data_IF_014519435428
#
_entry.id   IF_014519435428
#
_cell.length_a   1.000
_cell.length_b   1.000
_cell.length_c   1.000
_cell.angle_alpha   90.00
_cell.angle_beta   90.00
_cell.angle_gamma   90.00
#
_symmetry.space_group_name_H-M   'P 1'
#
loop_
_entity.id
_entity.type
_entity.pdbx_description
1 polymer ?
#
# COMPACT_ATOMS: atom_id res chain seq x y z
N UNK A 1 34.59 -9.19 -16.56
CA UNK A 1 33.33 -9.05 -17.72
C UNK A 1 32.50 -8.26 -17.90
N UNK A 2 32.16 -7.26 -18.58
CA UNK A 2 31.11 -6.19 -18.65
C UNK A 2 30.05 -6.43 -18.13
N UNK A 3 29.32 -6.85 -16.93
CA UNK A 3 28.26 -6.89 -16.29
C UNK A 3 26.63 -5.96 -16.95
N UNK A 4 26.22 -6.05 -17.74
CA UNK A 4 24.95 -5.26 -17.94
C UNK A 4 23.57 -5.13 -17.12
N UNK A 5 23.94 -4.05 -16.10
CA UNK A 5 22.50 -3.85 -15.35
C UNK A 5 21.17 -4.02 -16.07
N UNK A 6 19.92 -5.14 -15.72
CA UNK A 6 18.94 -5.09 -16.59
C UNK A 6 17.56 -4.83 -15.80
N UNK A 7 17.75 -3.85 -15.17
CA UNK A 7 16.23 -3.39 -13.83
C UNK A 7 16.88 -1.85 -14.26
N UNK A 8 15.58 -1.11 -13.60
CA UNK A 8 15.68 0.08 -13.19
C UNK A 8 15.75 0.39 -11.99
N UNK A 9 16.84 1.26 -11.66
CA UNK A 9 16.95 1.83 -9.92
C UNK A 9 16.10 2.83 -9.76
N UNK A 10 15.35 2.33 -9.00
CA UNK A 10 14.63 3.71 -8.03
C UNK A 10 14.83 3.87 -6.45
N UNK A 11 15.01 4.64 -6.14
CA UNK A 11 15.44 5.19 -4.49
C UNK A 11 14.46 5.47 -3.32
N UNK A 12 14.14 4.87 -2.68
CA UNK A 12 13.47 4.45 -1.64
C UNK A 12 14.04 4.85 -0.44
N UNK A 13 14.03 5.80 0.23
CA UNK A 13 14.57 6.40 1.53
C UNK A 13 16.28 5.89 1.24
N UNK A 14 16.62 5.09 2.51
CA UNK A 14 17.96 4.19 2.46
C UNK A 14 18.09 3.32 1.62
N UNK A 15 16.86 2.78 0.54
CA UNK A 15 17.03 1.34 0.26
C UNK A 15 16.78 1.62 -1.36
N UNK A 16 17.34 0.43 -2.25
CA UNK A 16 16.65 0.79 -3.92
C UNK A 16 16.05 -0.30 -4.25
N UNK A 17 14.25 0.03 -4.90
CA UNK A 17 13.70 -0.75 -5.80
C UNK A 17 14.91 -1.02 -6.90
N UNK A 18 14.51 -2.12 -7.59
CA UNK A 18 14.82 -2.49 -8.44
C UNK A 18 13.58 -2.77 -9.65
N UNK A 19 13.73 -2.20 -10.53
CA UNK A 19 12.44 -2.68 -11.43
C UNK A 19 13.04 -3.67 -13.04
N UNK A 20 12.31 -4.99 -12.97
CA UNK A 20 12.76 -5.58 -14.04
C UNK A 20 11.63 -5.39 -14.92
N UNK A 21 12.12 -4.59 -16.00
CA UNK A 21 10.72 -4.11 -16.92
C UNK A 21 10.21 -5.30 -17.97
N UNK A 22 11.05 -6.46 -18.36
CA UNK A 22 10.66 -7.60 -18.92
C UNK A 22 9.81 -8.63 -18.29
N UNK A 23 9.80 -8.42 -17.04
CA UNK A 23 9.31 -9.81 -16.11
C UNK A 23 8.71 -9.13 -15.28
N UNK A 24 8.10 -7.48 -14.73
CA UNK A 24 7.65 -7.01 -13.87
C UNK A 24 7.65 -6.90 -12.83
N UNK A 25 9.06 -7.73 -12.46
CA UNK A 25 9.32 -7.99 -11.13
C UNK A 25 10.03 -6.69 -10.36
N UNK A 26 9.60 -6.56 -8.84
CA UNK A 26 10.52 -5.46 -8.14
C UNK A 26 10.79 -6.49 -7.15
N UNK A 27 12.54 -5.82 -6.56
CA UNK A 27 13.65 -6.59 -6.03
C UNK A 27 13.83 -5.40 -4.89
N UNK A 28 13.67 -5.80 -3.94
CA UNK A 28 13.69 -4.48 -2.67
C UNK A 28 15.26 -4.71 -2.71
N UNK A 29 16.45 -3.51 -2.48
CA UNK A 29 17.65 -4.14 -1.93
C UNK A 29 18.21 -3.21 -0.75
N UNK A 30 18.48 -3.57 0.40
CA UNK A 30 18.58 -3.14 1.42
C UNK A 30 19.98 -1.97 0.98
N UNK A 31 20.02 -1.20 2.58
CA UNK A 31 20.89 0.10 2.11
C UNK A 31 22.24 -0.38 1.60
N UNK A 32 23.18 -1.44 2.27
CA UNK A 32 24.10 -2.27 1.77
C UNK A 32 24.51 -2.54 0.76
N UNK A 33 23.49 -2.98 -0.25
CA UNK A 33 23.01 -3.78 -1.29
C UNK A 33 23.01 -2.77 -2.31
N UNK A 34 22.64 -1.28 -1.90
CA UNK A 34 22.52 -0.56 -3.00
C UNK A 34 23.51 0.46 -3.03
N UNK A 35 24.53 0.57 -2.24
CA UNK A 35 25.76 0.79 -2.52
C UNK A 35 27.12 -0.16 -2.86
N UNK A 36 26.31 -2.14 -2.72
CA UNK A 36 26.86 -2.84 -4.13
C UNK A 36 26.30 -2.27 -5.53
N UNK A 37 25.11 -2.07 -5.71
CA UNK A 37 24.49 -2.07 -6.96
C UNK A 37 24.76 -0.68 -7.83
N UNK A 38 25.23 0.25 -7.18
CA UNK A 38 25.92 1.84 -7.66
C UNK A 38 27.23 1.45 -7.76
N UNK A 39 28.09 0.81 -7.42
CA UNK A 39 29.63 0.55 -7.63
C UNK A 39 29.57 -0.45 -8.91
N UNK A 40 28.32 -1.37 -9.07
CA UNK A 40 28.22 -1.63 -10.49
C UNK A 40 27.37 -1.22 -11.58
N UNK A 41 27.31 -0.10 -11.52
CA UNK A 41 26.11 0.71 -12.29
C UNK A 41 28.03 1.66 -12.74
N UNK A 42 28.25 1.57 -11.99
CA UNK A 42 29.89 2.67 -12.08
C UNK A 42 30.78 1.70 -12.67
N UNK A 43 30.41 0.53 -12.67
CA UNK A 43 31.48 -0.56 -13.69
C UNK A 43 32.50 -0.91 -13.22
N UNK A 44 32.21 -0.65 -11.42
CA UNK A 44 33.16 -1.72 -10.11
C UNK A 44 33.26 -3.13 -10.61
N UNK A 45 34.03 -3.75 -10.72
CA UNK A 45 34.62 -5.31 -10.46
C UNK A 45 34.24 -5.30 -8.81
N UNK A 46 33.49 -6.91 -8.63
CA UNK A 46 33.37 -7.60 -7.00
C UNK A 46 34.76 -7.11 -6.46
N UNK A 47 35.82 -7.15 -6.86
CA UNK A 47 37.02 -6.76 -5.62
C UNK A 47 36.68 -5.13 -5.31
N UNK A 48 36.93 -4.51 -6.07
CA UNK A 48 36.97 -2.85 -5.79
C UNK A 48 35.75 -2.26 -5.70
N UNK A 49 34.15 -3.25 -5.84
CA UNK A 49 33.11 -2.95 -5.28
C UNK A 49 33.39 -3.38 -3.32
N UNK A 50 34.12 -4.66 -2.89
CA UNK A 50 34.43 -5.04 -1.83
C UNK A 50 35.46 -3.84 -0.44
N UNK A 51 35.94 -3.08 -1.51
CA UNK A 51 37.01 -2.39 -1.12
C UNK A 51 36.05 -0.68 -0.86
N UNK A 52 35.07 -0.43 -1.97
CA UNK A 52 34.64 0.59 -1.46
C UNK A 52 33.57 0.63 -0.14
N UNK A 53 32.93 -1.02 0.02
CA UNK A 53 32.42 -1.42 1.15
C UNK A 53 32.83 -0.91 2.39
N UNK A 54 34.22 -1.67 2.16
CA UNK A 54 35.01 -1.89 3.85
C UNK A 54 35.48 -0.13 3.84
N UNK A 55 35.52 0.40 3.23
CA UNK A 55 35.78 2.35 3.54
C UNK A 55 34.76 2.36 4.09
N UNK A 56 33.51 2.15 3.26
CA UNK A 56 31.87 3.00 4.24
C UNK A 56 31.78 2.67 5.03
N UNK A 57 31.94 1.22 5.35
CA UNK A 57 31.16 0.41 6.59
C UNK A 57 32.42 0.05 7.42
N UNK A 58 34.12 0.13 7.36
CA UNK A 58 34.53 -0.08 8.25
C UNK A 58 35.26 -1.92 8.73
N UNK A 59 34.56 -2.35 7.53
CA UNK A 59 34.54 -3.51 7.41
C UNK A 59 35.76 -4.37 6.97
N UNK A 60 36.48 -5.86 7.07
CA UNK A 60 37.64 -6.74 7.15
C UNK A 60 37.01 -6.36 5.42
N UNK A 61 38.16 -6.28 3.77
CA UNK A 61 37.63 -6.78 2.64
C UNK A 61 37.98 -8.05 2.14
N UNK A 62 37.91 -8.53 3.00
CA UNK A 62 37.54 -10.51 3.11
C UNK A 62 35.99 -10.91 3.13
N UNK A 63 35.72 -9.86 4.46
CA UNK A 63 34.32 -9.89 4.56
C UNK A 63 33.01 -9.49 3.71
N UNK A 64 33.69 -8.28 3.26
CA UNK A 64 33.05 -7.57 2.08
C UNK A 64 32.91 -8.07 0.64
N UNK A 65 34.29 -8.87 0.57
CA UNK A 65 33.81 -9.67 -0.73
C UNK A 65 33.02 -10.90 -0.66
N UNK A 66 32.75 -11.92 0.35
CA UNK A 66 32.25 -12.85 0.54
C UNK A 66 30.78 -12.10 0.50
N UNK A 67 30.23 -10.82 0.82
CA UNK A 67 29.13 -9.93 0.97
C UNK A 67 28.32 -9.75 -0.64
N UNK A 68 29.78 -9.16 -1.28
CA UNK A 68 29.68 -8.62 -2.61
C UNK A 68 29.24 -9.62 -3.64
N UNK A 69 30.15 -10.92 -3.30
CA UNK A 69 29.51 -12.69 -3.97
C UNK A 69 28.51 -13.08 -4.04
N UNK A 70 27.97 -12.89 -2.85
CA UNK A 70 26.83 -13.64 -2.82
C UNK A 70 25.58 -12.72 -2.93
N UNK A 71 25.83 -11.28 -2.85
CA UNK A 71 24.46 -10.52 -3.74
C UNK A 71 24.92 -10.73 -5.03
N UNK A 72 26.08 -10.52 -5.57
CA UNK A 72 25.89 -10.84 -7.06
C UNK A 72 25.56 -12.47 -7.93
N UNK A 73 25.67 -13.17 -6.59
CA UNK A 73 24.76 -14.50 -7.36
C UNK A 73 23.17 -14.52 -6.81
N UNK A 74 22.80 -13.93 -6.43
CA UNK A 74 21.24 -13.87 -6.04
C UNK A 74 20.90 -12.41 -7.19
N UNK A 75 21.70 -11.48 -7.49
CA UNK A 75 21.50 -10.60 -9.04
C UNK A 75 21.41 -11.62 -9.75
N UNK A 76 22.25 -12.48 -9.95
CA UNK A 76 22.45 -13.36 -11.10
C UNK A 76 21.27 -14.43 -11.35
N UNK A 77 20.64 -15.28 -10.24
CA UNK A 77 19.81 -15.98 -10.12
C UNK A 77 18.13 -15.20 -10.30
N UNK A 78 18.48 -13.46 -9.67
CA UNK A 78 17.17 -12.93 -10.14
C UNK A 78 16.94 -12.25 -11.56
N UNK A 79 18.28 -12.42 -12.50
CA UNK A 79 18.53 -11.83 -13.47
C UNK A 79 18.25 -10.13 -13.52
N UNK A 80 18.55 -9.78 -12.51
CA UNK A 80 19.09 -8.18 -12.45
C UNK A 80 20.40 -7.64 -12.82
N UNK A 81 21.44 -8.80 -13.48
CA UNK A 81 22.86 -8.83 -13.86
C UNK A 81 22.30 -10.53 -14.84
N UNK A 82 23.15 -9.76 -15.97
CA UNK A 82 23.77 -10.84 -17.23
C UNK A 82 24.87 -10.79 -17.38
N UNK A 83 25.74 -12.22 -17.44
CA UNK A 83 26.83 -11.85 -19.00
C UNK A 83 27.10 -12.13 -19.81
N UNK A 84 27.59 -11.16 -20.10
CA UNK A 84 28.01 -10.78 -21.51
C UNK A 84 27.80 -11.82 -22.82
N UNK A 85 27.22 -13.22 -22.26
CA UNK A 85 27.27 -14.20 -23.39
C UNK A 85 26.73 -15.46 -23.64
N UNK A 86 25.29 -15.26 -22.59
CA UNK A 86 24.10 -16.04 -23.42
C UNK A 86 22.92 -15.72 -23.83
N UNK A 87 22.58 -16.47 -24.81
CA UNK A 87 21.49 -16.67 -26.05
C UNK A 87 20.48 -16.38 -25.51
N UNK A 88 19.81 -16.53 -26.34
CA UNK A 88 17.87 -16.10 -26.40
C UNK A 88 17.29 -16.52 -24.99
N UNK A 89 17.17 -15.42 -23.90
CA UNK A 89 16.26 -15.71 -22.62
C UNK A 89 15.32 -16.65 -22.63
N UNK A 90 15.03 -17.31 -21.66
CA UNK A 90 14.41 -17.97 -21.30
C UNK A 90 12.89 -17.64 -21.20
N UNK A 91 11.63 -18.03 -21.58
CA UNK A 91 10.39 -16.86 -20.80
C UNK A 91 10.43 -16.44 -19.70
N UNK A 92 9.20 -15.43 -19.53
CA UNK A 92 8.63 -15.62 -17.99
C UNK A 92 8.50 -17.50 -17.04
N UNK A 93 8.94 -17.37 -16.13
CA UNK A 93 8.66 -18.15 -15.53
C UNK A 93 7.11 -18.45 -15.72
N UNK A 94 6.89 -19.70 -16.21
CA UNK A 94 5.29 -20.01 -15.91
C UNK A 94 5.09 -20.42 -15.04
N UNK A 95 5.37 -20.31 -14.00
CA UNK A 95 5.18 -20.49 -12.43
C UNK A 95 5.09 -18.88 -11.76
N UNK A 96 4.38 -18.18 -11.06
CA UNK A 96 4.76 -17.21 -9.83
C UNK A 96 5.39 -17.84 -9.11
N UNK A 97 6.49 -17.27 -8.48
CA UNK A 97 7.49 -17.53 -7.41
C UNK A 97 7.26 -17.89 -6.39
N UNK A 98 6.60 -19.31 -6.18
CA UNK A 98 5.94 -19.72 -4.98
C UNK A 98 6.20 -18.74 -4.16
N UNK A 99 4.77 -18.23 -3.43
CA UNK A 99 4.68 -17.29 -2.58
C UNK A 99 5.16 -18.48 -1.06
N UNK A 100 6.59 -17.82 -0.37
CA UNK A 100 7.04 -19.18 0.35
C UNK A 100 5.79 -18.49 1.85
N UNK A 101 4.31 -19.22 2.20
CA UNK A 101 3.76 -19.02 2.78
C UNK A 101 4.45 -18.66 4.06
N UNK A 102 4.20 -17.77 4.66
CA UNK A 102 4.32 -17.05 5.87
C UNK A 102 3.11 -17.51 6.30
N UNK A 103 2.30 -18.72 6.49
CA UNK A 103 1.30 -19.64 7.25
C UNK A 103 1.92 -20.09 8.53
N UNK A 104 2.02 -18.73 9.38
CA UNK A 104 1.30 -19.10 10.70
C UNK A 104 0.05 -18.80 10.29
N UNK A 105 -0.93 -19.90 11.42
CA UNK A 105 -2.03 -19.81 11.21
C UNK A 105 -2.56 -18.94 12.11
N UNK A 106 -3.48 -17.81 11.40
CA UNK A 106 -3.61 -16.67 12.16
C UNK A 106 -4.08 -16.76 13.01
N UNK A 107 -4.01 -15.85 14.79
CA UNK A 107 -4.96 -16.26 16.02
C UNK A 107 -6.16 -16.09 15.79
N UNK A 108 -7.04 -16.76 16.61
CA UNK A 108 -8.44 -16.06 16.99
C UNK A 108 -8.51 -15.08 17.37
N UNK A 109 -9.64 -14.32 16.82
CA UNK A 109 -9.92 -12.89 17.69
C UNK A 109 -10.55 -13.45 18.65
N UNK A 110 -9.81 -12.54 19.76
CA UNK A 110 -10.72 -12.12 20.85
C UNK A 110 -11.85 -11.67 21.39
N UNK A 111 -13.01 -11.78 21.99
CA UNK A 111 -14.11 -11.62 22.69
C UNK A 111 -14.07 -10.03 22.87
N UNK A 112 -14.87 -9.49 22.45
CA UNK A 112 -14.90 -7.59 23.17
C UNK A 112 -16.34 -7.61 23.45
N UNK A 113 -16.40 -6.60 23.97
CA UNK A 113 -17.77 -5.50 24.16
C UNK A 113 -17.38 -4.55 23.07
N UNK A 114 -18.28 -4.74 22.50
CA UNK A 114 -18.14 -3.30 21.12
C UNK A 114 -19.12 -2.32 21.91
N UNK A 115 -18.04 -0.86 21.90
CA UNK A 115 -18.31 0.26 21.94
C UNK A 115 -19.16 0.93 20.67
N UNK A 116 -19.05 0.54 19.78
CA UNK A 116 -19.99 0.63 18.47
C UNK A 116 -19.90 -0.35 17.13
N UNK A 117 -21.25 -0.70 16.89
CA UNK A 117 -20.61 -1.72 16.03
C UNK A 117 -21.95 -1.09 14.64
N UNK A 118 -21.35 -0.97 13.27
CA UNK A 118 -22.24 -0.53 12.38
C UNK A 118 -22.09 -1.52 11.15
N UNK A 119 -22.95 -1.58 9.61
CA UNK A 119 -22.91 -2.10 8.59
C UNK A 119 -22.43 -1.18 7.55
N UNK A 120 -22.00 -1.46 6.81
CA UNK A 120 -21.72 -0.72 5.58
C UNK A 120 -22.03 -1.81 4.34
N UNK A 121 -22.72 -0.78 3.01
CA UNK A 121 -22.35 -1.62 2.20
C UNK A 121 -21.38 -0.94 1.14
N UNK A 122 -20.74 -1.45 0.80
CA UNK A 122 -19.65 -1.52 -0.54
C UNK A 122 -19.37 -2.58 -1.00
N UNK A 123 -19.70 -1.76 -2.28
CA UNK A 123 -19.58 -2.67 -3.69
C UNK A 123 -20.22 -3.79 -3.87
N UNK A 124 -21.53 -3.72 -3.13
CA UNK A 124 -22.21 -5.26 -3.33
C UNK A 124 -22.38 -5.82 -2.19
N UNK A 125 -20.98 -5.59 -1.36
CA UNK A 125 -20.98 -6.70 -0.56
C UNK A 125 -21.03 -5.77 1.17
N UNK A 126 -21.58 -6.88 2.36
CA UNK A 126 -22.15 -6.17 2.98
C UNK A 126 -21.15 -6.59 4.77
N UNK A 127 -20.57 -5.75 5.18
CA UNK A 127 -19.25 -5.85 6.21
C UNK A 127 -20.21 -4.57 7.33
N UNK A 128 -19.96 -5.68 8.66
CA UNK A 128 -20.13 -5.75 9.90
C UNK A 128 -18.54 -4.69 10.46
N UNK A 129 -18.34 -3.70 10.92
CA UNK A 129 -17.79 -3.07 11.64
C UNK A 129 -17.93 -3.00 13.00
N UNK A 130 -16.72 -3.39 14.19
CA UNK A 130 -17.18 -3.14 15.20
C UNK A 130 -15.97 -3.10 15.73
N UNK A 131 -15.75 -1.45 16.71
CA UNK A 131 -14.78 -0.89 17.51
C UNK A 131 -15.57 -0.90 19.17
N UNK A 132 -14.07 -1.60 19.50
CA UNK A 132 -13.92 -1.71 20.87
C UNK A 132 -14.34 -0.28 21.43
N UNK A 133 -13.82 0.76 21.51
CA UNK A 133 -13.83 2.23 21.46
C UNK A 133 -14.03 2.84 20.75
N UNK A 134 -14.62 4.52 21.27
CA UNK A 134 -14.24 5.18 20.73
C UNK A 134 -13.34 6.19 19.39
N UNK A 135 -12.28 5.75 19.89
CA UNK A 135 -11.12 6.59 19.37
C UNK A 135 -10.80 5.38 17.97
N UNK A 136 -11.11 3.84 18.41
CA UNK A 136 -11.23 3.39 16.84
C UNK A 136 -12.11 3.49 16.19
N UNK A 137 -13.23 3.72 16.58
CA UNK A 137 -14.51 4.01 15.71
C UNK A 137 -14.01 5.47 14.87
N UNK A 138 -13.79 6.50 15.40
CA UNK A 138 -13.15 7.88 14.86
C UNK A 138 -12.18 7.62 13.69
N UNK A 139 -11.40 6.60 13.74
CA UNK A 139 -10.68 6.52 12.59
C UNK A 139 -11.35 5.49 11.31
N UNK A 140 -12.64 4.48 11.58
CA UNK A 140 -12.91 4.20 10.24
C UNK A 140 -14.56 4.50 9.96
N UNK A 141 -14.58 5.11 11.04
CA UNK A 141 -16.39 5.36 10.15
C UNK A 141 -16.81 6.27 9.63
N UNK A 142 -16.01 7.66 10.11
CA UNK A 142 -16.25 8.72 8.62
C UNK A 142 -15.57 8.31 7.41
N UNK A 143 -14.96 7.68 7.16
CA UNK A 143 -14.45 7.21 6.07
C UNK A 143 -15.40 6.63 5.04
N UNK A 144 -15.89 5.98 5.86
CA UNK A 144 -17.03 4.90 5.64
C UNK A 144 -18.76 5.10 5.81
N UNK A 145 -18.97 6.50 6.40
CA UNK A 145 -20.40 6.87 6.70
C UNK A 145 -20.97 7.34 5.75
N UNK A 146 -20.76 7.28 4.66
CA UNK A 146 -21.88 7.44 3.71
C UNK A 146 -22.30 6.33 2.86
N UNK A 147 -21.26 5.24 3.36
CA UNK A 147 -22.02 3.91 3.25
C UNK A 147 -22.50 3.33 3.61
N UNK A 148 -22.59 3.49 5.05
CA UNK A 148 -23.83 2.70 5.87
C UNK A 148 -24.77 2.78 5.59
N UNK A 149 -25.20 1.40 6.11
CA UNK A 149 -26.51 1.06 6.01
C UNK A 149 -27.73 0.68 6.92
N UNK A 150 -28.65 1.06 6.70
CA UNK A 150 -29.40 1.23 8.22
C UNK A 150 -30.67 -0.47 8.48
N UNK A 151 -29.97 -0.89 7.27
CA UNK A 151 -30.84 -2.28 7.40
C UNK A 151 -30.01 -3.35 8.55
N UNK A 152 -30.39 -3.93 9.38
CA UNK A 152 -30.16 -4.97 10.37
C UNK A 152 -29.83 -6.31 9.44
N UNK A 153 -29.25 -5.93 8.09
CA UNK A 153 -29.53 -7.59 7.39
C UNK A 153 -27.92 -8.06 8.22
N UNK A 154 -27.76 -9.07 7.75
CA UNK A 154 -26.68 -10.00 7.67
C UNK A 154 -25.71 -9.76 7.38
N UNK A 155 -24.23 -9.90 7.62
CA UNK A 155 -23.36 -9.10 6.94
C UNK A 155 -22.75 -10.73 6.77
N UNK A 156 -22.58 -10.13 5.46
CA UNK A 156 -21.25 -11.22 4.95
C UNK A 156 -19.71 -11.53 5.59
N UNK A 157 -19.26 -9.99 6.22
CA UNK A 157 -18.07 -10.31 6.60
C UNK A 157 -18.21 -9.29 8.08
N UNK A 158 -17.20 -9.65 8.73
CA UNK A 158 -17.06 -9.45 10.30
C UNK A 158 -15.63 -8.89 10.62
N UNK A 159 -15.44 -7.41 10.40
CA UNK A 159 -14.38 -5.92 11.01
C UNK A 159 -14.12 -6.21 12.44
N UNK A 160 -13.52 -6.21 13.12
CA UNK A 160 -13.43 -6.29 14.25
C UNK A 160 -12.17 -5.42 14.78
N UNK A 161 -11.82 -4.26 15.46
CA UNK A 161 -10.71 -3.59 16.11
C UNK A 161 -10.81 -3.16 17.71
N UNK A 162 -10.03 -3.98 17.90
CA UNK A 162 -9.98 -3.58 19.39
C UNK A 162 -8.40 -3.49 19.99
N UNK A 163 -8.07 -3.32 21.24
CA UNK A 163 -7.22 -3.17 22.35
C UNK A 163 -6.69 -4.14 22.52
N UNK A 164 -5.69 -5.06 22.47
CA UNK A 164 -5.07 -5.66 23.76
C UNK A 164 -4.07 -5.83 23.96
N UNK A 165 -3.48 -5.31 24.76
CA UNK A 165 -2.52 -4.57 26.05
C UNK A 165 -2.40 -3.49 25.03
N UNK A 166 -1.32 -3.09 24.50
CA UNK A 166 -0.43 -1.77 24.35
C UNK A 166 -0.92 -2.15 22.45
N UNK A 167 -1.08 -3.01 21.95
CA UNK A 167 -1.49 -3.19 20.70
C UNK A 167 -2.92 -3.28 19.97
N UNK A 168 -3.08 -2.98 18.91
CA UNK A 168 -4.48 -2.54 17.97
C UNK A 168 -4.22 -3.32 17.34
N UNK A 169 -5.02 -4.32 17.69
CA UNK A 169 -5.56 -5.78 16.96
C UNK A 169 -7.04 -5.44 15.53
N UNK A 170 -6.58 -5.49 14.34
CA UNK A 170 -7.93 -5.96 13.49
C UNK A 170 -7.90 -7.22 13.23
N UNK A 171 -9.08 -8.30 13.40
CA UNK A 171 -9.72 -9.34 13.37
C UNK A 171 -10.39 -8.93 12.13
N UNK A 172 -10.21 -10.01 11.19
CA UNK A 172 -11.86 -10.06 9.99
C UNK A 172 -12.16 -11.63 10.52
N UNK A 173 -13.42 -11.90 10.11
CA UNK A 173 -14.29 -13.04 10.20
C UNK A 173 -13.88 -14.20 11.29
N UNK A 174 -13.38 -13.34 13.08
CA UNK A 174 -13.11 -14.32 13.70
C UNK A 174 -11.69 -14.56 13.87
N UNK A 175 -10.71 -13.66 12.65
CA UNK A 175 -9.32 -14.14 12.43
C UNK A 175 -8.77 -12.84 12.92
N UNK A 176 -7.44 -13.22 13.66
CA UNK A 176 -6.49 -11.66 13.48
C UNK A 176 -5.54 -11.38 12.11
N UNK A 177 -5.90 -10.30 11.67
CA UNK A 177 -5.36 -9.95 10.10
C UNK A 177 -4.73 -9.05 10.27
N UNK A 178 -4.16 -8.44 11.56
CA UNK A 178 -3.02 -7.52 11.98
C UNK A 178 -3.36 -7.16 13.08
N UNK A 179 -1.74 -7.08 13.98
CA UNK A 179 -1.48 -6.33 15.11
C UNK A 179 -0.24 -5.44 15.26
N UNK A 180 -0.72 -3.95 15.49
CA UNK A 180 0.22 -2.80 15.10
C UNK A 180 0.04 -2.07 16.87
N UNK A 181 1.20 -1.43 17.00
CA UNK A 181 1.31 -0.15 18.26
C UNK A 181 0.63 0.74 17.40
N UNK A 182 0.50 1.51 16.05
CA UNK A 182 0.19 2.41 16.10
C UNK A 182 -1.80 2.63 15.56
N UNK A 183 -2.51 3.27 16.23
CA UNK A 183 -3.75 3.65 16.02
C UNK A 183 -4.06 3.86 14.28
N UNK A 184 -3.29 4.44 13.76
CA UNK A 184 -3.31 4.81 12.13
C UNK A 184 -3.42 3.60 11.60
N UNK A 185 -2.66 2.54 11.87
CA UNK A 185 -2.60 1.19 10.85
C UNK A 185 -3.90 0.35 11.23
N UNK A 186 -4.89 0.82 12.10
CA UNK A 186 -5.86 0.39 12.16
C UNK A 186 -7.19 0.35 10.85
N UNK A 187 -7.15 1.65 10.75
CA UNK A 187 -7.63 1.88 9.56
C UNK A 187 -7.03 1.44 7.97
N UNK A 188 -5.84 1.33 7.63
CA UNK A 188 -5.46 0.95 6.73
C UNK A 188 -6.02 -0.99 6.28
N UNK A 189 -5.87 -1.08 7.63
CA UNK A 189 -6.01 -2.56 7.56
C UNK A 189 -7.34 -2.92 7.21
N UNK A 190 -7.95 -1.94 7.93
CA UNK A 190 -10.21 -2.10 7.90
C UNK A 190 -10.27 -2.31 6.32
N UNK A 191 -9.71 -0.79 5.69
CA UNK A 191 -9.89 -0.50 4.22
C UNK A 191 -9.17 -1.61 3.72
N UNK A 192 -8.22 -1.90 3.95
CA UNK A 192 -7.90 -3.56 3.17
C UNK A 192 -8.54 -4.24 2.98
N UNK A 193 -8.72 -4.77 3.72
CA UNK A 193 -10.02 -6.29 4.34
C UNK A 193 -11.19 -6.32 3.53
N UNK A 194 -11.54 -4.75 3.53
CA UNK A 194 -12.69 -4.22 2.62
C UNK A 194 -12.55 -4.40 0.85
N UNK A 195 -11.31 -3.85 0.79
CA UNK A 195 -11.12 -3.91 -0.31
C UNK A 195 -11.04 -5.60 -1.15
N UNK A 196 -10.16 -6.46 0.07
CA UNK A 196 -10.01 -7.66 -0.67
C UNK A 196 -10.98 -8.74 -0.38
N UNK A 197 -12.35 -8.34 0.21
CA UNK A 197 -13.20 -8.95 0.32
C UNK A 197 -14.29 -8.35 -0.70
N UNK A 198 -14.22 -7.19 -1.07
CA UNK A 198 -15.41 -6.79 -2.14
C UNK A 198 -14.85 -7.19 -3.62
N UNK A 199 -13.78 -7.71 -3.94
CA UNK A 199 -13.30 -8.11 -4.74
C UNK A 199 -12.81 -9.64 -5.02
N UNK A 200 -13.48 -10.62 -4.50
CA UNK A 200 -13.01 -12.09 -4.15
C UNK A 200 -12.68 -12.71 -5.63
N UNK A 201 -12.95 -12.34 -7.00
CA UNK A 201 -12.96 -12.96 -7.87
C UNK A 201 -11.99 -12.48 -8.84
N UNK A 202 -11.50 -10.92 -7.94
CA UNK A 202 -10.35 -10.31 -8.82
C UNK A 202 -8.54 -10.44 -8.49
N UNK A 203 -7.95 -10.44 -9.54
CA UNK A 203 -6.44 -11.09 -9.19
C UNK A 203 -6.07 -9.47 -8.25
N UNK A 204 -6.16 -9.12 -7.44
CA UNK A 204 -5.58 -7.92 -6.68
C UNK A 204 -4.35 -8.29 -6.38
N UNK A 205 -3.19 -7.41 -7.43
CA UNK A 205 -1.65 -7.39 -7.77
C UNK A 205 -1.29 -6.75 -6.59
N UNK A 206 -1.78 -5.24 -6.30
CA UNK A 206 -1.32 -4.47 -5.40
C UNK A 206 -2.42 -3.55 -4.68
N UNK A 207 -2.25 -2.48 -3.96
CA UNK A 207 -2.76 -1.06 -3.46
C UNK A 207 -1.82 -0.15 -3.60
N UNK A 208 -2.16 0.66 -4.35
CA UNK A 208 -1.69 2.26 -4.32
C UNK A 208 -2.37 3.20 -3.27
N UNK A 209 -1.61 3.64 -2.45
CA UNK A 209 -1.72 4.88 -1.43
C UNK A 209 -1.77 6.20 -2.13
N UNK A 210 -3.13 6.40 -2.76
CA UNK A 210 -3.39 7.16 -3.54
C UNK A 210 -4.81 7.75 -4.18
N UNK A 211 -4.86 8.91 -4.16
CA UNK A 211 -6.30 8.65 -4.64
C UNK A 211 -6.30 8.62 -6.18
N UNK A 212 -8.07 8.50 -6.66
CA UNK A 212 -8.21 7.97 -8.61
C UNK A 212 -9.14 8.71 -8.61
N UNK A 213 -8.84 9.07 -9.65
CA UNK A 213 -10.07 9.79 -10.58
C UNK A 213 -9.71 9.35 -12.15
N UNK A 214 -11.34 9.06 -12.82
CA UNK A 214 -11.68 8.48 -14.10
C UNK A 214 -12.60 8.74 -14.64
N UNK A 215 -13.00 8.86 -16.40
CA UNK A 215 -13.80 9.54 -17.34
C UNK A 215 -14.41 8.36 -17.80
N UNK A 216 -14.45 6.94 -17.37
CA UNK A 216 -14.74 6.02 -18.10
C UNK A 216 -13.85 5.29 -18.84
N UNK A 217 -13.12 5.59 -19.67
CA UNK A 217 -12.12 5.56 -20.60
C UNK A 217 -11.03 5.14 -20.05
N UNK A 218 -10.34 5.96 -18.66
CA UNK A 218 -9.26 6.33 -18.40
C UNK A 218 -8.94 6.73 -16.98
N UNK A 219 -7.89 6.02 -15.85
CA UNK A 219 -7.79 6.36 -14.46
C UNK A 219 -6.39 7.22 -14.82
N UNK A 220 -6.42 8.53 -13.70
CA UNK A 220 -5.63 9.22 -13.03
C UNK A 220 -5.14 8.66 -11.92
N UNK A 221 -3.67 7.96 -11.27
CA UNK A 221 -3.85 7.92 -10.05
C UNK A 221 -2.91 9.25 -9.38
N UNK A 222 -3.30 9.87 -8.05
CA UNK A 222 -2.65 10.98 -7.40
C UNK A 222 -1.87 10.17 -6.30
N UNK A 223 -0.59 9.72 -6.59
CA UNK A 223 0.48 9.78 -5.57
C UNK A 223 0.85 10.46 -5.12
N UNK A 224 1.32 11.22 -3.15
CA UNK A 224 1.92 11.84 -3.12
C UNK A 224 1.84 11.91 -1.80
N UNK A 225 2.68 12.44 -0.82
CA UNK A 225 2.78 12.59 0.60
C UNK A 225 1.75 12.85 1.26
N UNK A 226 1.07 12.84 2.87
CA UNK A 226 0.03 13.10 3.47
C UNK A 226 0.34 14.92 3.53
N UNK A 227 -0.73 15.22 3.13
CA UNK A 227 -0.59 16.87 3.03
C UNK A 227 -0.49 17.48 1.49
N UNK A 228 -0.17 16.91 0.73
CA UNK A 228 0.38 16.87 -0.92
C UNK A 228 -0.96 17.43 -1.52
N UNK A 229 -1.65 17.86 -0.97
CA UNK A 229 -3.06 18.17 -1.84
C UNK A 229 -3.92 17.10 -2.42
N UNK A 230 -3.70 16.13 -2.36
CA UNK A 230 -4.40 14.73 -3.51
C UNK A 230 -5.81 15.13 -3.11
N UNK A 231 -6.69 15.21 -2.15
CA UNK A 231 -7.94 14.38 -1.71
C UNK A 231 -8.75 16.67 -1.97
N UNK A 232 -7.47 17.13 -2.09
CA UNK A 232 -8.31 18.94 -2.74
C UNK A 232 -8.27 18.85 -4.12
N UNK A 233 -7.37 18.15 -4.97
CA UNK A 233 -7.41 18.13 -6.44
C UNK A 233 -7.98 16.99 -6.91
N UNK A 234 -8.55 15.86 -5.90
CA UNK A 234 -9.20 14.94 -6.45
C UNK A 234 -10.79 15.69 -6.61
N UNK A 235 -11.20 16.13 -5.68
CA UNK A 235 -12.11 17.24 -5.38
C UNK A 235 -12.28 18.12 -5.83
N UNK A 236 -11.39 19.16 -7.06
CA UNK A 236 -11.66 19.65 -7.83
C UNK A 236 -11.70 19.24 -8.98
N UNK A 237 -11.24 18.05 -9.17
CA UNK A 237 -11.23 16.97 -10.76
C UNK A 237 -12.59 16.53 -10.71
N UNK A 238 -13.40 16.38 -9.69
CA UNK A 238 -14.44 15.87 -9.74
C UNK A 238 -15.76 16.53 -10.19
N UNK A 239 -15.44 18.01 -9.42
CA UNK A 239 -16.27 19.31 -10.30
C UNK A 239 -16.30 19.19 -12.11
N UNK A 240 -14.99 19.00 -12.20
CA UNK A 240 -14.57 18.87 -13.27
C UNK A 240 -15.11 18.01 -14.22
N UNK A 241 -15.77 16.87 -13.46
CA UNK A 241 -17.13 16.21 -14.32
C UNK A 241 -15.86 14.40 -14.63
N UNK A 242 -15.06 14.74 -13.68
CA UNK A 242 -13.99 13.11 -13.94
C UNK A 242 -15.06 12.49 -12.38
N UNK A 243 -15.25 11.19 -12.46
CA UNK A 243 -15.53 10.59 -11.71
C UNK A 243 -14.33 10.20 -10.46
N UNK A 244 -15.06 9.86 -9.30
CA UNK A 244 -13.41 10.23 -8.19
C UNK A 244 -13.86 8.44 -7.94
N UNK A 245 -12.68 7.57 -7.78
CA UNK A 245 -12.11 6.27 -7.53
C UNK A 245 -12.43 5.85 -6.05
N UNK A 246 -11.40 6.56 -5.77
CA UNK A 246 -11.11 6.19 -4.18
C UNK A 246 -10.06 8.06 -3.76
N UNK A 247 -10.20 7.82 -2.45
CA UNK A 247 -9.15 8.91 -2.10
C UNK A 247 -7.95 8.35 -1.26
N UNK A 248 -7.71 6.88 -0.64
CA UNK A 248 -6.89 6.93 0.19
C UNK A 248 -6.29 5.46 -0.82
N UNK A 249 -6.82 4.74 -1.25
CA UNK A 249 -6.37 3.04 -1.63
C UNK A 249 -7.01 2.88 -3.04
N UNK A 250 -5.78 2.93 -4.36
CA UNK A 250 -6.40 2.18 -5.38
C UNK A 250 -6.15 1.28 -5.76
N UNK A 251 -6.72 -0.26 -5.63
CA UNK A 251 -6.54 -1.54 -5.75
C UNK A 251 -6.70 -1.30 -7.74
N UNK A 252 -5.11 -2.11 -7.65
CA UNK A 252 -4.89 -2.80 -9.01
C UNK A 252 -5.25 -3.73 -9.07
N UNK A 253 -5.47 -4.22 -10.38
CA UNK A 253 -6.26 -6.07 -10.45
C UNK A 253 -5.29 -6.04 -11.77
N UNK A 254 -5.50 -7.52 -12.23
CA UNK A 254 -4.88 -8.49 -13.60
C UNK A 254 -3.23 -7.76 -14.00
N UNK A 255 -2.86 -8.60 -14.87
CA UNK A 255 -1.22 -8.35 -15.50
C UNK A 255 -1.97 -6.57 -16.44
N UNK A 256 -2.93 -6.49 -16.37
CA UNK A 256 -2.69 -4.81 -16.75
C UNK A 256 -2.98 -3.94 -16.25
N UNK A 257 -3.39 -4.35 -14.50
CA UNK A 257 -2.79 -3.33 -13.63
C UNK A 257 -4.11 -2.21 -13.76
N UNK A 258 -5.65 -2.55 -14.13
CA UNK A 258 -6.49 -2.06 -13.61
C UNK A 258 -6.74 -1.88 -12.50
N UNK A 259 -7.33 -0.15 -12.64
CA UNK A 259 -7.70 0.61 -11.26
C UNK A 259 -9.02 0.45 -11.05
N UNK A 260 -9.34 -0.57 -9.81
CA UNK A 260 -10.85 -0.81 -9.01
C UNK A 260 -11.30 0.48 -8.71
N UNK A 261 -12.56 0.90 -8.59
CA UNK A 261 -13.36 1.73 -7.77
C UNK A 261 -12.94 1.13 -6.10
N UNK A 262 -13.05 1.90 -5.18
CA UNK A 262 -12.85 2.04 -3.86
C UNK A 262 -13.65 3.24 -3.28
N UNK A 263 -14.89 3.29 -3.18
CA UNK A 263 -15.64 4.66 -3.27
C UNK A 263 -15.55 4.77 -1.65
N UNK A 264 -14.71 5.42 -0.95
CA UNK A 264 -14.47 6.36 0.46
C UNK A 264 -14.35 7.69 0.12
N UNK A 265 -15.06 8.25 0.91
CA UNK A 265 -15.54 9.64 1.10
C UNK A 265 -14.20 10.54 0.78
N UNK A 266 -13.41 11.23 0.40
CA UNK A 266 -12.11 12.25 0.16
C UNK A 266 -12.38 13.10 1.81
N UNK A 267 -10.73 12.69 2.13
CA UNK A 267 -10.65 13.68 3.25
C UNK A 267 -10.11 14.35 2.90
N UNK A 268 -10.75 15.70 3.49
CA UNK A 268 -10.52 16.90 3.44
C UNK A 268 -10.33 17.69 4.27
N UNK A 269 -8.97 17.89 4.78
CA UNK A 269 -8.17 18.90 5.71
C UNK A 269 -8.28 20.32 5.61
N UNK A 270 -8.52 20.82 6.97
CA UNK A 270 -8.68 22.21 6.96
C UNK A 270 -8.04 23.27 5.85
N UNK A 271 -6.76 22.98 5.41
CA UNK A 271 -6.38 24.04 4.78
C UNK A 271 -7.16 24.29 3.44
N UNK A 272 -8.10 22.80 2.97
CA UNK A 272 -8.95 22.45 1.46
C UNK A 272 -10.13 23.59 1.56
N UNK A 273 -10.20 23.39 2.73
CA UNK A 273 -12.18 23.91 2.88
C UNK A 273 -12.38 25.27 2.29
N UNK A 274 -11.34 26.44 2.36
CA UNK A 274 -11.49 27.77 1.65
C UNK A 274 -10.81 27.49 0.38
N UNK A 275 -10.23 26.88 -0.34
CA UNK A 275 -9.87 26.66 -1.76
C UNK A 275 -11.22 25.80 -2.42
N UNK A 276 -11.59 24.99 -1.29
CA UNK A 276 -13.02 24.16 -2.15
C UNK A 276 -14.37 24.85 -1.89
N UNK A 277 -14.04 25.14 -0.48
CA UNK A 277 -15.75 25.82 -0.19
C UNK A 277 -16.92 27.02 -1.45
N UNK A 278 -16.03 27.46 -2.46
CA UNK A 278 -17.04 28.48 -3.09
C UNK A 278 -17.71 27.48 -4.25
N UNK A 279 -16.80 26.22 -4.35
CA UNK A 279 -17.37 25.10 -5.26
C UNK A 279 -18.20 24.11 -4.94
N UNK A 280 -18.04 23.96 -3.39
CA UNK A 280 -18.82 22.59 -2.70
C UNK A 280 -19.25 23.46 -1.43
N UNK A 281 -20.22 23.95 -1.87
CA UNK A 281 -21.08 25.18 -0.75
C UNK A 281 -21.42 24.26 0.41
N UNK A 282 -21.65 23.06 0.47
CA UNK A 282 -22.40 22.07 1.42
C UNK A 282 -20.98 21.10 2.29
N UNK A 283 -19.81 21.67 1.80
CA UNK A 283 -18.48 21.33 2.45
C UNK A 283 -18.60 22.10 4.24
N UNK A 284 -19.57 22.95 3.87
CA UNK A 284 -19.37 23.65 5.46
C UNK A 284 -20.22 23.36 6.61
N UNK A 285 -21.24 22.46 6.24
CA UNK A 285 -22.32 21.77 6.39
C UNK A 285 -21.54 20.39 7.15
N UNK A 286 -20.54 20.15 6.66
CA UNK A 286 -20.26 18.52 7.26
C UNK A 286 -19.45 18.25 8.33
N UNK A 287 -19.64 17.09 9.27
CA UNK A 287 -19.33 17.35 10.26
C UNK A 287 -18.01 17.64 10.47
N UNK A 288 -17.13 17.88 11.19
CA UNK A 288 -15.85 18.44 11.30
C UNK A 288 -15.42 16.96 12.78
N UNK A 289 -13.83 16.33 12.07
CA UNK A 289 -13.55 15.31 12.91
C UNK A 289 -12.24 15.69 13.26
N UNK A 290 -11.83 15.61 14.17
CA UNK A 290 -10.30 15.72 14.89
C UNK A 290 -9.61 14.79 14.78
N UNK A 291 -8.51 14.54 14.11
CA UNK A 291 -7.68 13.45 13.66
C UNK A 291 -6.24 13.85 13.86
N UNK A 292 -5.82 13.55 15.80
CA UNK A 292 -4.84 14.29 16.03
C UNK A 292 -4.69 15.67 16.31
N UNK A 293 -3.94 16.47 15.39
CA UNK A 293 -3.97 17.81 15.28
C UNK A 293 -4.39 18.40 14.31
N UNK A 294 -5.34 17.34 13.68
CA UNK A 294 -5.76 18.08 12.12
C UNK A 294 -6.94 17.92 12.48
N UNK A 295 -7.85 18.77 11.82
CA UNK A 295 -9.50 18.66 11.04
C UNK A 295 -9.87 18.20 9.82
N UNK A 296 -10.92 17.41 10.17
CA UNK A 296 -10.93 16.70 8.45
C UNK A 296 -12.37 17.30 8.72
N UNK A 297 -12.67 17.07 7.44
CA UNK A 297 -14.18 16.77 6.58
C UNK A 297 -14.60 15.93 6.18
N UNK A 298 -15.13 14.85 5.38
CA UNK A 298 -15.19 13.30 4.81
C UNK A 298 -16.48 14.04 3.92
N UNK A 299 -16.32 14.14 2.68
CA UNK A 299 -17.07 14.38 1.40
C UNK A 299 -16.65 13.32 0.73
N UNK A 300 -18.50 12.76 0.72
CA UNK A 300 -19.35 11.53 0.18
C UNK A 300 -18.55 11.91 -1.23
#
# INVERSE_FOLDING_TARGET
MVTSLLAHAFPVDDSLVLFEERTGNLSLLNPTAAVMWAAYDEGLDAHSTAEKLSEVYGVPVDLALRDVRAAERQWLDARLLTDALLGPCPGPPESPPQEQEWTRAKPPAREFEAASQRTYLVLGSRFRVRCQNAALDRRVHPILAHLESAEEADAEHTLEAYLDGDQYVVACDGLEVQRDSKLDMVKSRVLAEIIVRSYPEHELRAVLHAAAVCNGESCVALPGVPGAGKSTLTAALTLGGLECLTDDCVPLCGPEYLALPFPVALSLKQGSWEVLGARYPDLSRLPTHALDEQRVRYLP
#
